data_IF_647333573669
#
_entry.id   IF_647333573669
#
_cell.length_a   1.000
_cell.length_b   1.000
_cell.length_c   1.000
_cell.angle_alpha   90.00
_cell.angle_beta   90.00
_cell.angle_gamma   90.00
#
_symmetry.space_group_name_H-M   'P 1'
#
loop_
_entity.id
_entity.type
_entity.pdbx_description
1 polymer ?
#
# COMPACT_ATOMS: atom_id res chain seq x y z
N UNK A 1 11.24 -18.13 13.22
CA UNK A 1 11.76 -18.06 12.38
C UNK A 1 10.92 -17.68 10.51
N UNK A 2 9.85 -17.34 10.58
CA UNK A 2 8.55 -17.55 9.87
C UNK A 2 8.28 -16.20 8.72
N UNK A 3 8.65 -14.83 9.29
CA UNK A 3 8.52 -13.56 9.08
C UNK A 3 9.59 -13.60 7.51
N UNK A 4 10.62 -13.82 7.35
CA UNK A 4 11.12 -14.00 6.41
C UNK A 4 10.92 -14.12 5.19
N UNK A 5 10.97 -16.13 5.69
CA UNK A 5 9.81 -16.78 4.54
C UNK A 5 9.03 -16.06 3.64
N UNK A 6 8.03 -15.81 4.71
CA UNK A 6 6.64 -14.83 3.98
C UNK A 6 6.67 -13.65 3.26
N UNK A 7 8.01 -13.22 3.31
CA UNK A 7 8.70 -12.26 1.97
C UNK A 7 8.82 -12.80 1.08
N UNK A 8 9.65 -13.75 1.30
CA UNK A 8 10.29 -14.09 -0.13
C UNK A 8 9.20 -14.92 -1.28
N UNK A 9 8.33 -15.74 -0.72
CA UNK A 9 6.78 -15.74 -1.19
C UNK A 9 6.25 -14.96 -1.59
N UNK A 10 5.72 -13.77 -1.56
CA UNK A 10 5.29 -12.70 -1.92
C UNK A 10 6.11 -12.14 -2.90
N UNK A 11 7.66 -11.98 -2.69
CA UNK A 11 8.54 -11.16 -3.91
C UNK A 11 8.39 -12.42 -4.80
N UNK A 12 8.38 -13.89 -5.20
CA UNK A 12 8.47 -14.71 -5.99
C UNK A 12 7.05 -14.12 -6.66
N UNK A 13 6.41 -14.42 -6.39
CA UNK A 13 4.59 -13.69 -6.51
C UNK A 13 4.97 -13.25 -7.32
N UNK A 14 5.94 -12.01 -7.03
CA UNK A 14 5.63 -10.76 -8.20
C UNK A 14 6.04 -10.71 -9.67
N UNK A 15 7.06 -11.81 -9.22
CA UNK A 15 8.11 -11.71 -10.78
C UNK A 15 6.44 -12.81 -11.74
N UNK A 16 6.68 -13.50 -11.02
CA UNK A 16 5.03 -14.22 -12.08
C UNK A 16 3.87 -13.19 -12.74
N UNK A 17 3.56 -12.45 -11.70
CA UNK A 17 2.76 -11.08 -12.32
C UNK A 17 3.21 -10.59 -13.04
N UNK A 18 4.46 -10.66 -13.34
CA UNK A 18 5.29 -9.58 -14.39
C UNK A 18 5.26 -9.92 -15.67
N UNK A 19 6.01 -11.46 -15.60
CA UNK A 19 5.47 -12.31 -16.91
C UNK A 19 4.10 -12.58 -17.47
N UNK A 20 3.13 -11.94 -17.14
CA UNK A 20 1.82 -11.92 -17.28
C UNK A 20 1.96 -10.74 -18.28
N UNK A 21 2.26 -9.85 -17.81
CA UNK A 21 2.15 -8.36 -18.32
C UNK A 21 3.86 -7.84 -19.01
N UNK A 22 3.42 -8.03 -20.11
CA UNK A 22 4.57 -6.75 -21.21
C UNK A 22 4.54 -5.76 -21.39
N UNK A 23 4.24 -5.07 -19.74
CA UNK A 23 4.55 -3.40 -19.42
C UNK A 23 4.05 -3.30 -17.91
N UNK A 24 4.93 -2.31 -17.48
CA UNK A 24 5.01 -1.71 -16.19
C UNK A 24 3.45 -1.63 -15.32
N UNK A 25 3.17 -2.64 -14.57
CA UNK A 25 2.23 -2.30 -13.56
C UNK A 25 2.45 -2.26 -12.16
N UNK A 26 1.84 -0.74 -12.55
CA UNK A 26 1.62 0.25 -11.37
C UNK A 26 0.82 -0.30 -10.17
N UNK A 27 0.51 -1.36 -9.46
CA UNK A 27 -0.08 -1.98 -8.92
C UNK A 27 0.51 -2.95 -8.26
N UNK A 28 1.62 -3.61 -8.92
CA UNK A 28 2.52 -4.35 -8.37
C UNK A 28 3.55 -3.56 -8.01
N UNK A 29 4.26 -2.59 -8.88
CA UNK A 29 5.37 -1.78 -8.25
C UNK A 29 5.04 -0.97 -6.71
N UNK A 30 3.80 -0.77 -6.77
CA UNK A 30 3.68 0.12 -5.27
C UNK A 30 3.37 -1.04 -4.54
N UNK A 31 2.44 -2.39 -4.69
CA UNK A 31 2.79 -3.01 -3.17
C UNK A 31 4.56 -3.79 -2.95
N UNK A 32 5.20 -3.62 -3.77
CA UNK A 32 6.13 -3.83 -3.50
C UNK A 32 6.99 -2.62 -2.68
N UNK A 33 6.59 -1.60 -3.06
CA UNK A 33 7.17 -0.32 -1.88
C UNK A 33 6.70 -0.47 -0.89
N UNK A 34 5.30 -0.49 -0.44
CA UNK A 34 4.75 -0.45 0.94
C UNK A 34 4.92 -1.43 1.47
N UNK A 35 5.21 -2.89 0.81
CA UNK A 35 5.91 -3.79 1.46
C UNK A 35 7.12 -4.20 1.87
N UNK A 36 8.32 -3.67 1.22
CA UNK A 36 9.89 -3.21 1.32
C UNK A 36 9.76 -1.66 2.34
N UNK A 37 9.56 -0.99 2.20
CA UNK A 37 10.16 0.57 2.72
C UNK A 37 8.54 0.65 3.38
N UNK A 38 8.69 0.96 5.03
CA UNK A 38 7.96 1.29 5.52
C UNK A 38 7.33 2.94 5.16
N UNK A 39 8.60 3.94 5.18
CA UNK A 39 8.70 5.26 5.40
C UNK A 39 7.42 5.39 4.16
N UNK A 40 8.07 5.00 2.58
CA UNK A 40 6.99 4.89 1.76
C UNK A 40 5.18 4.70 2.14
N UNK A 41 5.18 3.49 2.67
CA UNK A 41 3.55 2.82 3.04
C UNK A 41 2.81 4.08 4.09
N UNK A 42 4.02 4.82 5.25
CA UNK A 42 3.19 5.88 5.45
C UNK A 42 2.94 7.01 4.92
N UNK A 43 4.06 7.19 4.26
CA UNK A 43 3.89 8.46 3.69
C UNK A 43 2.18 8.57 2.47
N UNK A 44 2.43 7.10 2.02
CA UNK A 44 1.21 6.38 1.24
C UNK A 44 -0.07 7.04 1.87
N UNK A 45 -0.14 6.20 3.20
CA UNK A 45 -1.36 6.62 4.21
C UNK A 45 -1.64 8.10 4.48
N UNK A 46 -0.60 8.67 4.41
CA UNK A 46 -0.48 10.11 4.62
C UNK A 46 -1.40 10.71 3.48
N UNK A 47 -1.09 10.60 2.86
CA UNK A 47 -1.73 10.99 1.49
C UNK A 47 -3.03 10.91 1.01
N UNK A 48 -3.24 9.03 0.79
CA UNK A 48 -4.49 9.06 0.57
C UNK A 48 -5.49 9.23 1.96
N UNK A 49 -5.24 9.28 2.91
CA UNK A 49 -6.17 9.92 3.85
C UNK A 49 -6.41 11.57 3.20
N UNK A 50 -5.53 12.32 2.65
CA UNK A 50 -5.67 13.46 2.47
C UNK A 50 -6.48 13.45 1.33
N UNK A 51 -6.67 12.55 0.32
CA UNK A 51 -6.60 12.29 -0.73
C UNK A 51 -8.44 12.25 -0.32
N UNK A 52 -9.02 11.71 0.45
CA UNK A 52 -10.64 11.35 0.21
C UNK A 52 -10.74 12.70 0.72
N UNK A 53 -10.18 13.72 1.03
CA UNK A 53 -10.85 15.08 1.64
C UNK A 53 -10.66 16.25 0.56
N UNK A 54 -9.66 16.26 -0.09
CA UNK A 54 -9.02 17.39 -0.53
C UNK A 54 -8.15 16.59 -1.87
N UNK A 55 -7.99 17.05 -2.81
CA UNK A 55 -7.17 16.41 -4.20
C UNK A 55 -5.95 17.58 -4.09
N UNK A 56 -5.70 17.93 -3.26
CA UNK A 56 -4.30 18.93 -2.75
C UNK A 56 -4.27 18.61 -1.58
N UNK A 57 -2.15 18.83 -1.37
CA UNK A 57 -1.75 18.86 -0.09
C UNK A 57 -0.52 19.65 -0.17
N UNK A 58 0.20 19.52 0.99
CA UNK A 58 1.54 20.38 1.02
C UNK A 58 2.63 20.24 1.30
N UNK A 59 3.52 19.69 1.05
CA UNK A 59 5.00 19.31 1.92
C UNK A 59 5.16 19.49 3.00
N UNK A 60 4.77 20.46 3.43
CA UNK A 60 4.88 21.31 5.14
C UNK A 60 3.56 20.15 6.06
N UNK A 61 2.77 19.78 5.75
CA UNK A 61 1.50 18.98 5.75
C UNK A 61 2.04 17.61 6.35
N UNK A 62 2.49 16.95 5.15
CA UNK A 62 2.90 15.40 5.01
C UNK A 62 3.71 15.55 6.04
N UNK A 63 4.95 16.37 6.10
CA UNK A 63 6.44 16.75 6.87
C UNK A 63 5.94 16.56 8.12
N UNK A 64 5.10 17.58 8.48
CA UNK A 64 4.26 17.62 10.17
C UNK A 64 3.89 16.59 10.41
N UNK A 65 3.36 15.67 9.93
CA UNK A 65 2.95 13.84 10.20
C UNK A 65 4.11 13.32 10.44
N UNK A 66 5.31 13.24 9.04
CA UNK A 66 5.99 12.53 9.26
C UNK A 66 7.19 12.37 10.23
N UNK A 67 7.06 14.10 10.92
CA UNK A 67 8.03 14.39 11.73
C UNK A 67 7.58 13.67 13.13
N UNK A 68 6.34 13.70 13.28
CA UNK A 68 6.06 12.90 14.77
C UNK A 68 6.65 11.15 14.70
N UNK A 69 6.71 10.91 13.87
CA UNK A 69 6.71 9.48 13.54
C UNK A 69 8.61 9.25 13.04
N UNK A 70 8.73 9.74 12.51
CA UNK A 70 9.88 9.61 12.56
C UNK A 70 11.27 10.52 12.89
N UNK A 71 10.78 11.60 13.81
CA UNK A 71 12.18 12.79 13.79
C UNK A 71 11.90 13.97 12.94
N UNK A 72 11.12 15.40 13.58
CA UNK A 72 11.57 16.44 12.74
C UNK A 72 13.71 16.62 12.17
N UNK A 73 13.61 15.82 11.11
CA UNK A 73 15.16 16.38 10.66
C UNK A 73 15.15 16.73 9.44
N UNK A 74 16.26 17.19 8.98
CA UNK A 74 16.44 16.65 7.47
C UNK A 74 16.89 15.52 6.73
N UNK A 75 16.99 14.39 7.46
CA UNK A 75 16.93 13.04 6.77
C UNK A 75 15.24 12.57 6.78
N UNK A 76 14.39 13.02 7.30
CA UNK A 76 13.16 12.78 7.34
C UNK A 76 12.33 13.58 6.36
N UNK A 77 12.95 15.14 5.95
CA UNK A 77 12.57 16.11 4.91
C UNK A 77 13.16 15.37 3.27
N UNK A 78 14.31 14.90 3.55
CA UNK A 78 14.84 14.50 2.16
C UNK A 78 14.27 12.78 1.91
N UNK A 79 13.94 12.22 2.50
CA UNK A 79 13.05 11.08 2.56
C UNK A 79 11.50 11.49 2.20
N UNK A 80 11.31 12.37 2.60
CA UNK A 80 9.57 12.61 2.15
C UNK A 80 10.16 13.09 0.72
N UNK A 81 10.64 14.00 0.85
CA UNK A 81 11.23 14.66 -1.07
C UNK A 81 11.60 13.34 -2.31
N UNK A 82 12.41 12.41 -1.33
CA UNK A 82 12.36 11.16 -2.17
C UNK A 82 10.76 10.63 -2.81
N UNK A 83 10.56 10.13 -1.41
CA UNK A 83 9.12 9.68 -2.00
C UNK A 83 8.10 10.42 -2.59
N UNK A 84 7.84 11.89 -2.80
CA UNK A 84 6.93 12.60 -2.94
C UNK A 84 7.18 12.48 -4.80
N UNK A 85 8.81 12.75 -4.81
CA UNK A 85 9.32 12.70 -6.40
C UNK A 85 9.04 11.18 -7.07
N UNK A 86 9.16 10.28 -6.53
CA UNK A 86 9.03 8.65 -6.69
C UNK A 86 7.47 8.88 -7.36
N UNK A 87 6.50 8.93 -6.16
CA UNK A 87 5.09 9.07 -6.55
C UNK A 87 4.51 10.12 -7.51
N UNK A 88 5.31 11.08 -7.67
CA UNK A 88 4.90 11.74 -9.35
C UNK A 88 5.59 11.42 -10.31
N UNK A 89 6.86 10.47 -10.24
CA UNK A 89 7.14 10.04 -11.10
C UNK A 89 6.58 8.76 -11.66
N UNK A 90 5.65 8.36 -10.80
CA UNK A 90 4.63 7.02 -10.68
C UNK A 90 3.46 7.42 -11.19
N UNK A 91 2.93 8.67 -11.48
CA UNK A 91 1.95 9.35 -12.24
C UNK A 91 0.91 9.25 -10.86
N UNK A 92 1.21 9.22 -9.63
CA UNK A 92 0.42 9.43 -8.93
C UNK A 92 -0.73 10.62 -7.86
N UNK A 93 0.73 11.45 -8.08
CA UNK A 93 0.63 12.84 -7.85
C UNK A 93 1.43 13.73 -9.05
N UNK A 94 0.63 15.00 -8.96
CA UNK A 94 1.61 15.81 -9.78
C UNK A 94 1.77 17.15 -9.15
N UNK A 95 2.68 17.70 -9.17
CA UNK A 95 3.66 18.98 -8.72
C UNK A 95 2.56 20.22 -8.84
N UNK A 96 1.69 20.69 -8.11
CA UNK A 96 1.17 21.74 -8.69
C UNK A 96 1.43 23.17 -8.96
N UNK A 97 1.10 24.08 -9.58
CA UNK A 97 1.94 25.40 -10.55
C UNK A 97 2.48 26.33 -8.81
N UNK A 98 1.85 25.79 -7.77
CA UNK A 98 2.20 26.20 -6.48
C UNK A 98 3.65 26.09 -5.56
N UNK A 99 4.74 26.59 -5.09
CA UNK A 99 5.78 26.03 -4.46
C UNK A 99 5.28 25.39 -3.69
N UNK A 100 5.85 24.08 -3.37
CA UNK A 100 5.99 22.67 -2.23
C UNK A 100 4.22 22.14 -2.24
N UNK A 101 3.14 22.52 -2.85
CA UNK A 101 1.90 22.18 -3.18
C UNK A 101 1.65 20.96 -4.25
N UNK A 102 0.79 19.66 -4.23
CA UNK A 102 1.42 18.67 -5.01
C UNK A 102 -0.58 18.33 -4.71
N UNK A 103 -0.80 17.88 -6.06
CA UNK A 103 -2.53 17.48 -6.61
C UNK A 103 -2.33 15.87 -6.59
N UNK A 104 -3.80 15.40 -6.09
CA UNK A 104 -3.81 13.78 -6.56
C UNK A 104 -3.94 13.56 -7.43
N UNK A 105 -3.59 12.71 -8.31
CA UNK A 105 -4.11 12.75 -9.45
C UNK A 105 -5.48 11.65 -9.34
N UNK A 106 -6.46 11.81 -10.06
CA UNK A 106 -7.98 11.14 -9.85
C UNK A 106 -7.53 9.42 -10.20
N UNK A 107 -6.88 9.27 -10.10
CA UNK A 107 -6.40 7.42 -10.39
C UNK A 107 -7.27 6.26 -9.51
N UNK A 108 -8.35 6.14 -9.84
CA UNK A 108 -9.30 5.17 -8.88
C UNK A 108 -9.34 4.14 -9.73
N UNK A 109 -8.86 3.36 -10.58
CA UNK A 109 -8.32 2.41 -11.15
C UNK A 109 -8.73 1.16 -9.95
N UNK A 110 -9.68 0.32 -10.29
CA UNK A 110 -10.33 -0.64 -9.27
C UNK A 110 -9.14 -1.78 -10.12
N UNK A 111 -8.47 -3.04 -9.39
CA UNK A 111 -7.27 -3.80 -9.55
C UNK A 111 -8.36 -4.88 -9.50
N UNK A 112 -7.73 -6.09 -10.01
CA UNK A 112 -8.09 -7.32 -10.44
C UNK A 112 -8.28 -7.86 -9.07
N UNK A 113 -9.12 -9.08 -8.57
CA UNK A 113 -9.20 -9.36 -7.58
C UNK A 113 -7.48 -10.35 -7.11
N UNK A 114 -6.91 -10.73 -8.60
CA UNK A 114 -5.77 -11.44 -8.05
C UNK A 114 -4.92 -10.29 -7.61
N UNK A 115 -4.81 -9.29 -8.09
CA UNK A 115 -4.20 -7.85 -8.07
C UNK A 115 -4.59 -7.65 -5.92
N UNK A 116 -5.56 -7.55 -5.71
CA UNK A 116 -6.25 -6.94 -4.71
C UNK A 116 -5.68 -8.14 -3.61
N UNK A 117 -5.62 -9.35 -3.89
CA UNK A 117 -5.50 -10.14 -2.78
C UNK A 117 -3.83 -10.44 -2.53
N UNK A 118 -2.91 -9.81 -3.96
CA UNK A 118 -1.55 -9.93 -3.76
C UNK A 118 -1.26 -8.32 -2.56
N UNK A 119 -2.11 -7.41 -3.39
CA UNK A 119 -1.59 -6.13 -2.34
C UNK A 119 -2.22 -6.13 -1.18
N UNK A 120 -3.47 -6.49 -0.38
CA UNK A 120 -3.96 -7.50 0.64
C UNK A 120 -2.65 -7.96 1.91
N UNK A 121 -1.80 -8.70 1.05
CA UNK A 121 -0.32 -9.31 2.03
C UNK A 121 0.59 -7.93 1.57
N UNK A 122 0.68 -7.90 1.00
CA UNK A 122 1.78 -6.23 1.22
C UNK A 122 1.32 -5.58 2.17
N UNK A 123 0.26 -4.79 1.99
CA UNK A 123 -0.53 -4.19 3.34
C UNK A 123 -0.44 -4.81 5.06
N UNK A 124 -0.61 -6.36 4.93
CA UNK A 124 0.01 -6.99 5.75
C UNK A 124 1.59 -6.94 6.56
N UNK A 125 2.30 -7.12 5.42
CA UNK A 125 3.73 -7.26 5.74
C UNK A 125 3.55 -5.47 6.17
N UNK A 126 2.95 -4.76 5.33
CA UNK A 126 3.86 -3.22 6.05
C UNK A 126 3.16 -2.77 7.59
N UNK A 127 2.03 -3.33 8.00
CA UNK A 127 1.38 -3.22 9.06
C UNK A 127 1.86 -4.01 9.76
N UNK A 128 3.00 -5.13 9.66
CA UNK A 128 3.65 -6.36 10.42
C UNK A 128 2.54 -6.76 11.05
N UNK A 129 1.26 -7.63 10.74
CA UNK A 129 0.78 -8.20 10.96
C UNK A 129 0.19 -9.68 10.54
N UNK A 130 -0.06 -10.94 10.99
CA UNK A 130 -0.03 -12.04 10.47
C UNK A 130 -1.36 -12.10 9.88
N UNK A 131 -2.16 -11.28 11.28
CA UNK A 131 -3.86 -11.59 11.06
C UNK A 131 -4.01 -10.12 10.72
N UNK A 132 -5.26 -9.97 10.14
CA UNK A 132 -6.29 -9.00 9.69
C UNK A 132 -7.26 -8.84 9.57
N UNK A 133 -8.33 -7.89 9.87
CA UNK A 133 -9.76 -7.91 9.58
C UNK A 133 -10.29 -7.53 7.95
N UNK A 134 -11.46 -7.78 7.18
CA UNK A 134 -11.06 -7.58 5.92
C UNK A 134 -11.97 -5.93 6.28
N UNK A 135 -12.56 -5.52 7.00
CA UNK A 135 -13.21 -4.21 7.82
C UNK A 135 -12.01 -3.13 7.82
N UNK A 136 -10.29 -3.83 8.47
CA UNK A 136 -9.33 -2.71 8.58
C UNK A 136 -8.45 -2.71 7.44
N UNK A 137 -8.38 -4.22 6.73
CA UNK A 137 -7.73 -3.67 5.40
C UNK A 137 -8.12 -2.33 4.51
N UNK A 138 -9.57 -2.94 4.11
CA UNK A 138 -10.46 -1.95 3.15
C UNK A 138 -10.30 -0.62 4.08
N UNK A 139 -10.27 0.05 5.17
CA UNK A 139 -9.72 0.88 5.72
C UNK A 139 -8.47 1.86 5.77
N UNK A 140 -7.49 0.95 4.98
CA UNK A 140 -6.13 1.36 5.52
C UNK A 140 -6.22 2.29 4.11
N UNK A 141 -5.24 3.54 4.05
CA UNK A 141 -5.20 4.36 3.13
C UNK A 141 -3.61 3.81 2.29
N UNK A 142 -2.92 2.95 2.79
CA UNK A 142 -1.48 2.21 2.27
C UNK A 142 -1.88 2.19 0.54
N UNK A 143 -3.46 2.02 0.24
CA UNK A 143 -3.77 1.57 -1.40
C UNK A 143 -3.71 2.52 -1.95
N UNK A 144 -3.90 3.54 -1.86
CA UNK A 144 -3.52 4.96 -2.72
C UNK A 144 -2.43 4.71 -3.69
N UNK A 145 -3.18 4.92 -4.73
CA UNK A 145 -4.36 5.55 -5.43
C UNK A 145 -5.48 4.01 -5.44
N UNK A 146 -4.87 3.24 -6.03
CA UNK A 146 -5.86 2.33 -5.83
C UNK A 146 -7.56 2.26 -5.31
N UNK A 147 -8.25 1.19 -6.01
CA UNK A 147 -9.47 0.71 -5.00
C UNK A 147 -9.47 -0.41 -5.03
N UNK A 148 -9.71 -0.78 -4.06
CA UNK A 148 -9.26 -2.55 -3.27
C UNK A 148 -10.99 -2.80 -3.00
N UNK A 149 -11.14 -3.94 -3.52
CA UNK A 149 -12.18 -4.63 -3.51
C UNK A 149 -12.12 -6.59 -2.80
N UNK A 150 -12.41 -6.56 -1.58
CA UNK A 150 -11.94 -8.33 -1.36
C UNK A 150 -13.40 -8.39 -0.28
N UNK A 151 -13.56 -9.30 -0.54
CA UNK A 151 -14.68 -9.97 0.17
C UNK A 151 -14.57 -11.79 -0.13
N UNK A 152 -15.34 -12.49 0.81
CA UNK A 152 -15.55 -14.07 0.40
C UNK A 152 -15.14 -14.52 -0.77
N UNK A 153 -16.05 -13.78 -1.62
CA UNK A 153 -16.16 -14.22 -2.85
C UNK A 153 -14.90 -13.96 -3.43
N UNK A 154 -14.47 -13.02 -3.67
CA UNK A 154 -13.45 -12.68 -4.11
C UNK A 154 -11.84 -13.02 -3.46
N UNK A 155 -11.72 -13.28 -1.86
CA UNK A 155 -10.53 -13.64 -1.19
C UNK A 155 -9.99 -14.99 -1.94
N UNK A 156 -9.05 -14.99 -2.45
CA UNK A 156 -7.84 -15.73 -2.80
C UNK A 156 -7.55 -17.25 -2.08
N UNK A 157 -8.27 -17.88 -1.55
CA UNK A 157 -8.19 -19.45 -0.42
C UNK A 157 -7.08 -20.33 -0.80
N UNK A 158 -6.06 -19.73 -1.87
CA UNK A 158 -4.95 -20.77 -1.33
C UNK A 158 -3.42 -19.48 -0.99
N UNK A 159 -3.87 -18.20 -0.91
CA UNK A 159 -2.58 -17.00 -0.26
C UNK A 159 -3.64 -16.90 1.26
N UNK A 160 -4.77 -17.36 1.46
CA UNK A 160 -5.74 -16.96 2.87
C UNK A 160 -6.56 -17.78 3.52
N UNK A 161 -6.23 -17.93 4.64
CA UNK A 161 -7.13 -18.64 5.58
C UNK A 161 -8.16 -17.92 5.94
N UNK A 162 -9.69 -17.80 6.62
CA UNK A 162 -10.39 -16.92 6.92
C UNK A 162 -11.03 -17.34 8.26
N UNK A 163 -10.96 -16.68 9.47
CA UNK A 163 -12.28 -16.91 10.53
C UNK A 163 -13.15 -16.33 10.64
N UNK A 164 -14.29 -16.41 10.80
CA UNK A 164 -15.40 -15.50 10.84
C UNK A 164 -15.44 -15.39 12.95
N UNK A 165 -15.17 -14.19 12.79
CA UNK A 165 -15.58 -13.58 14.27
C UNK A 165 -16.68 -12.70 14.55
N UNK A 166 -17.80 -13.47 15.52
CA UNK A 166 -19.10 -12.43 15.32
C UNK A 166 -19.42 -11.84 13.64
N UNK A 167 -19.36 -10.48 13.79
CA UNK A 167 -20.00 -9.91 12.89
C UNK A 167 -18.44 -9.08 11.50
N UNK A 168 -17.46 -10.42 12.11
CA UNK A 168 -15.92 -9.69 11.29
C UNK A 168 -15.80 -10.93 10.58
N UNK A 169 -15.01 -10.68 9.34
CA UNK A 169 -14.13 -12.02 8.68
C UNK A 169 -12.38 -11.55 8.92
N UNK A 170 -12.18 -12.70 9.84
CA UNK A 170 -10.31 -12.35 10.05
C UNK A 170 -9.69 -12.87 8.74
N UNK A 171 -8.71 -12.77 8.25
CA UNK A 171 -8.14 -12.79 7.11
C UNK A 171 -6.48 -13.63 8.12
N UNK A 172 -5.77 -14.28 7.92
CA UNK A 172 -4.71 -15.10 8.05
C UNK A 172 -3.71 -15.07 6.69
N UNK A 173 -2.47 -15.27 6.70
CA UNK A 173 -1.55 -15.56 5.48
C UNK A 173 -1.93 -17.26 5.94
N UNK A 174 -2.33 -17.64 4.71
CA UNK A 174 -1.78 -19.52 4.96
C UNK A 174 -0.63 -19.63 5.13
N UNK A 175 -0.10 -20.20 5.79
CA UNK A 175 1.05 -21.65 6.09
C UNK A 175 1.22 -22.06 4.59
N UNK A 176 1.81 -21.89 4.24
CA UNK A 176 1.73 -23.00 3.01
C UNK A 176 2.91 -23.81 2.92
N UNK A 177 3.12 -24.68 4.35
CA UNK A 177 3.94 -25.67 4.89
C UNK A 177 2.78 -26.17 6.01
N UNK A 178 2.63 -27.67 5.40
CA UNK A 178 2.90 -28.84 5.88
C UNK A 178 4.19 -29.42 5.39
#
# INVERSE_FOLDING_TARGET
>A
MDATKNKDVFFETSIQLHQEIDAFSLPIHWGMLIAKKPFFAEVARIIGRQARLNDAFTFSQVFRRMSMLYGETQATSRALSAVLRTMAELGVIDRSNKPTSYSVVPMQEKVSNHIANWLTTAAMISLNKVSISIDEVLADQVFFPFQIDINLNTLDASTFEYLQQGNSIVVFKRNLYS
#
